data_IF_137151287588
#
_entry.id   IF_137151287588
#
_cell.length_a   1.000
_cell.length_b   1.000
_cell.length_c   1.000
_cell.angle_alpha   90.00
_cell.angle_beta   90.00
_cell.angle_gamma   90.00
#
_symmetry.space_group_name_H-M   'P 1'
#
loop_
_entity.id
_entity.type
_entity.pdbx_description
1 polymer ?
#
# COMPACT_ATOMS: atom_id res chain seq x y z
N UNK A 1 29.87 -31.79 -11.64
CA UNK A 1 28.83 -31.57 -10.34
C UNK A 1 28.66 -30.01 -11.13
N UNK A 2 27.27 -30.11 -11.85
CA UNK A 2 27.28 -28.67 -12.61
C UNK A 2 26.78 -27.62 -11.02
N UNK A 3 27.73 -26.56 -10.90
CA UNK A 3 27.45 -25.88 -10.09
C UNK A 3 26.19 -25.16 -9.91
N UNK A 4 25.23 -24.91 -9.58
CA UNK A 4 24.20 -24.42 -9.79
C UNK A 4 24.55 -22.92 -9.35
N UNK A 5 24.19 -21.56 -10.88
CA UNK A 5 24.82 -20.41 -10.46
C UNK A 5 23.50 -20.09 -9.37
N UNK A 6 23.89 -19.38 -8.14
CA UNK A 6 23.55 -19.06 -6.99
C UNK A 6 22.77 -17.97 -7.06
N UNK A 7 21.15 -17.79 -7.27
CA UNK A 7 20.72 -16.73 -7.09
C UNK A 7 21.12 -15.81 -5.86
N UNK A 8 21.48 -14.27 -7.07
CA UNK A 8 22.16 -13.36 -5.80
C UNK A 8 21.10 -12.74 -5.64
N UNK A 9 19.77 -12.85 -5.60
CA UNK A 9 18.72 -12.61 -4.39
C UNK A 9 18.43 -13.39 -3.02
N UNK A 10 19.13 -14.55 -3.35
CA UNK A 10 18.53 -15.37 -1.66
C UNK A 10 19.52 -14.78 -0.60
N UNK A 11 20.53 -13.96 -0.86
CA UNK A 11 21.09 -13.39 0.31
C UNK A 11 21.08 -11.66 -0.09
N UNK A 12 20.44 -11.12 -0.54
CA UNK A 12 20.44 -9.69 -0.38
C UNK A 12 19.42 -9.36 0.45
N UNK A 13 19.47 -8.43 1.40
CA UNK A 13 18.72 -7.59 2.19
C UNK A 13 18.22 -6.45 1.36
N UNK A 14 16.81 -5.95 0.87
CA UNK A 14 16.40 -4.59 0.39
C UNK A 14 16.12 -4.28 1.61
N UNK A 15 15.64 -2.95 1.50
CA UNK A 15 15.67 -1.90 2.37
C UNK A 15 13.68 -2.15 2.40
N UNK A 16 13.17 -1.22 2.75
CA UNK A 16 11.63 -1.25 3.65
C UNK A 16 10.79 -1.01 1.94
N UNK A 17 10.07 -1.75 1.52
CA UNK A 17 9.46 -1.43 0.23
C UNK A 17 9.79 -1.46 -0.86
N UNK A 18 11.57 -2.37 -0.57
CA UNK A 18 12.38 -2.40 -1.90
C UNK A 18 12.12 -4.13 -2.01
N UNK A 19 12.39 -4.31 -3.77
CA UNK A 19 12.65 -5.37 -4.27
C UNK A 19 13.56 -6.20 -4.98
N UNK A 20 14.02 -7.44 -4.55
CA UNK A 20 15.15 -8.07 -5.40
C UNK A 20 14.98 -7.74 -7.19
N UNK A 21 15.54 -7.43 -8.09
CA UNK A 21 15.43 -7.96 -9.54
C UNK A 21 17.02 -7.71 -10.00
N UNK A 22 16.76 -8.89 -10.57
CA UNK A 22 18.29 -9.48 -11.23
C UNK A 22 18.31 -9.13 -12.42
N UNK A 23 19.43 -8.10 -12.71
CA UNK A 23 19.69 -7.23 -14.50
C UNK A 23 20.04 -8.40 -15.52
N UNK A 24 20.23 -7.88 -16.50
CA UNK A 24 20.59 -8.94 -17.58
C UNK A 24 22.22 -9.43 -17.48
N UNK A 25 22.90 -8.89 -16.75
CA UNK A 25 24.24 -9.05 -16.28
C UNK A 25 24.14 -10.46 -15.06
N UNK A 26 22.80 -10.59 -14.31
CA UNK A 26 23.12 -11.21 -13.56
C UNK A 26 23.14 -10.81 -11.88
N UNK A 27 23.26 -9.21 -12.31
CA UNK A 27 23.20 -8.79 -10.66
C UNK A 27 22.08 -8.62 -9.76
N UNK A 28 21.97 -8.68 -8.73
CA UNK A 28 20.78 -8.76 -7.65
C UNK A 28 21.33 -6.84 -7.24
N UNK A 29 19.73 -5.96 -7.76
CA UNK A 29 19.82 -4.97 -7.23
C UNK A 29 18.62 -4.86 -6.61
N UNK A 30 18.16 -3.53 -5.08
CA UNK A 30 17.13 -3.36 -5.02
C UNK A 30 16.72 -2.29 -5.08
N UNK A 31 15.24 -2.87 -5.93
CA UNK A 31 14.71 -1.26 -6.57
C UNK A 31 13.14 -1.35 -5.90
N UNK A 32 12.98 -0.04 -5.78
CA UNK A 32 11.31 0.16 -5.91
C UNK A 32 10.44 -0.37 -6.68
N UNK A 33 9.15 -0.74 -6.42
CA UNK A 33 7.94 -1.02 -7.36
C UNK A 33 8.37 -0.51 -8.90
N UNK A 34 7.95 -0.96 -10.18
CA UNK A 34 8.39 -0.26 -11.37
C UNK A 34 7.09 0.63 -11.43
N UNK A 35 6.75 1.53 -12.75
CA UNK A 35 5.56 2.13 -13.29
C UNK A 35 4.37 1.33 -12.98
N UNK A 36 3.68 2.49 -11.82
CA UNK A 36 2.42 1.48 -11.55
C UNK A 36 1.05 1.79 -12.79
N UNK A 37 0.83 0.97 -13.22
CA UNK A 37 -0.66 1.06 -14.21
C UNK A 37 -0.99 2.42 -13.80
N UNK A 38 -1.70 3.12 -14.64
CA UNK A 38 -2.43 4.77 -14.59
C UNK A 38 -4.21 4.49 -14.31
N UNK A 39 -3.87 3.25 -13.01
CA UNK A 39 -5.58 2.93 -12.55
C UNK A 39 -6.24 3.41 -10.89
N UNK A 40 -7.18 4.68 -11.48
CA UNK A 40 -7.27 5.90 -10.27
C UNK A 40 -8.04 4.51 -9.24
N UNK A 41 -7.81 4.18 -8.49
CA UNK A 41 -8.48 3.00 -7.05
C UNK A 41 -7.65 3.74 -6.01
N UNK A 42 -8.37 5.06 -5.34
CA UNK A 42 -7.45 5.74 -4.19
C UNK A 42 -7.21 5.05 -3.12
N UNK A 43 -6.48 5.27 -2.38
CA UNK A 43 -6.19 4.53 -0.56
C UNK A 43 -5.59 5.53 -0.18
N UNK A 44 -5.96 5.06 0.97
CA UNK A 44 -5.73 5.87 2.32
C UNK A 44 -4.56 5.09 2.95
N UNK A 45 -3.51 5.80 3.33
CA UNK A 45 -2.04 4.91 3.56
C UNK A 45 -2.14 4.92 5.20
N UNK A 46 -1.55 4.52 5.94
CA UNK A 46 -1.26 4.70 7.36
C UNK A 46 -0.40 6.02 7.72
N UNK A 47 -0.01 6.26 7.06
CA UNK A 47 0.48 7.99 7.37
C UNK A 47 -0.41 9.03 6.80
N UNK A 48 -1.84 8.39 6.95
CA UNK A 48 -2.94 9.65 7.01
C UNK A 48 -3.03 10.35 5.25
N UNK A 49 -2.15 9.90 4.20
CA UNK A 49 -2.19 10.70 3.09
C UNK A 49 -3.04 9.42 2.44
N UNK A 50 -3.23 10.24 0.95
CA UNK A 50 -4.17 9.78 0.06
C UNK A 50 -3.32 9.64 -1.23
N UNK A 51 -3.25 8.29 -1.55
CA UNK A 51 -2.60 7.43 -3.17
C UNK A 51 -3.48 7.67 -3.51
N UNK A 52 -3.08 7.80 -4.90
CA UNK A 52 -3.86 7.23 -6.51
C UNK A 52 -4.02 5.61 -6.82
N UNK A 53 -3.41 4.91 -6.01
CA UNK A 53 -3.40 3.38 -5.94
C UNK A 53 -2.08 2.73 -5.01
N UNK A 54 -3.03 1.70 -4.63
CA UNK A 54 -2.22 0.83 -3.63
C UNK A 54 -0.26 0.75 -4.08
N UNK A 55 -0.36 0.63 -5.90
CA UNK A 55 1.09 0.37 -6.17
C UNK A 55 2.07 1.60 -6.01
N UNK A 56 1.17 2.89 -6.22
CA UNK A 56 1.58 4.71 -5.91
C UNK A 56 1.97 4.48 -4.34
N UNK A 57 1.29 4.00 -3.37
CA UNK A 57 1.32 3.99 -1.92
C UNK A 57 2.64 3.33 -2.49
N UNK A 58 2.71 2.15 -2.37
CA UNK A 58 4.20 1.47 -2.12
C UNK A 58 5.76 1.74 -2.56
N UNK A 59 4.76 2.18 -3.87
CA UNK A 59 6.47 3.39 -4.43
C UNK A 59 6.42 4.29 -3.75
N UNK A 60 5.58 5.45 -3.19
CA UNK A 60 5.81 6.24 -2.76
C UNK A 60 6.68 5.83 -1.45
N UNK A 61 6.08 4.91 -0.46
CA UNK A 61 6.81 4.27 0.76
C UNK A 61 8.42 4.11 0.54
N UNK A 62 8.52 3.05 -0.48
CA UNK A 62 9.87 2.61 -1.38
C UNK A 62 10.85 3.59 -1.28
N UNK A 63 10.56 5.40 -2.26
CA UNK A 63 11.44 6.39 -2.47
C UNK A 63 11.48 6.94 -0.76
N UNK A 64 10.69 6.45 -0.39
CA UNK A 64 11.19 7.59 1.38
C UNK A 64 12.16 6.29 2.09
N UNK A 65 12.19 4.86 2.13
CA UNK A 65 12.51 4.02 2.84
C UNK A 65 11.54 3.51 4.02
N UNK A 66 10.06 3.42 3.78
CA UNK A 66 9.15 3.25 4.60
C UNK A 66 8.22 2.06 4.13
N UNK A 67 7.79 1.53 4.74
CA UNK A 67 6.77 0.34 4.56
C UNK A 67 5.69 1.26 5.13
N UNK A 68 5.00 1.64 3.83
CA UNK A 68 3.16 2.09 4.17
C UNK A 68 2.32 0.77 3.96
N UNK A 69 1.30 0.54 4.41
CA UNK A 69 0.60 -0.30 4.29
C UNK A 69 -1.41 0.47 4.33
N UNK A 70 -1.99 0.03 3.76
CA UNK A 70 -3.15 0.86 3.79
C UNK A 70 -3.64 0.60 4.41
N UNK A 71 -4.73 1.57 5.18
CA UNK A 71 -5.12 1.73 5.95
C UNK A 71 -6.66 1.62 5.78
N UNK A 72 -7.43 1.99 4.34
CA UNK A 72 -8.38 1.68 3.95
C UNK A 72 -8.85 1.90 2.70
N UNK A 73 -9.49 2.02 1.60
CA UNK A 73 -9.70 2.09 -0.05
C UNK A 73 -10.76 3.30 0.44
N UNK A 74 -10.04 4.24 -0.80
CA UNK A 74 -10.39 5.74 -0.92
C UNK A 74 -9.45 6.47 -0.37
N UNK A 75 -10.28 7.97 -0.44
CA UNK A 75 -9.39 8.57 -0.72
C UNK A 75 -9.19 9.20 1.17
N UNK A 76 -8.28 9.54 2.05
CA UNK A 76 -8.19 10.39 3.28
C UNK A 76 -9.29 11.27 3.34
N UNK A 77 -9.63 11.07 4.66
CA UNK A 77 -10.72 12.30 5.00
C UNK A 77 -11.45 12.71 4.61
N UNK A 78 -11.96 11.53 3.60
CA UNK A 78 -13.64 11.33 3.11
C UNK A 78 -14.20 10.07 2.89
N UNK A 79 -14.89 9.92 4.55
CA UNK A 79 -16.07 9.00 4.57
C UNK A 79 -17.50 8.86 3.76
N UNK A 80 -17.25 8.45 2.63
CA UNK A 80 -17.68 8.03 1.61
C UNK A 80 -18.90 7.08 2.48
N UNK A 81 -19.66 7.91 2.62
CA UNK A 81 -20.85 6.80 2.76
C UNK A 81 -22.23 6.72 2.12
N UNK A 82 -21.92 6.13 0.68
CA UNK A 82 -22.56 6.08 -0.63
C UNK A 82 -22.87 4.96 -0.49
N UNK A 83 -23.01 3.58 0.54
CA UNK A 83 -23.39 2.86 1.29
C UNK A 83 -24.33 2.97 2.02
N UNK A 84 -25.43 3.39 1.98
CA UNK A 84 -26.70 3.84 2.26
C UNK A 84 -27.03 2.52 2.40
N UNK A 85 -27.35 1.55 3.90
CA UNK A 85 -27.88 0.39 3.92
C UNK A 85 -29.26 1.06 4.93
N UNK A 86 -30.56 1.44 4.32
CA UNK A 86 -31.71 2.11 5.02
C UNK A 86 -32.16 1.74 6.87
N UNK A 87 -30.86 2.73 7.40
CA UNK A 87 -31.62 2.75 8.93
C UNK A 87 -30.46 3.66 9.40
N UNK A 88 -31.07 4.95 9.49
CA UNK A 88 -31.36 5.97 10.65
C UNK A 88 -30.24 5.61 11.96
N UNK A 89 -29.80 6.72 11.79
CA UNK A 89 -30.01 7.74 13.38
C UNK A 89 -29.00 8.90 13.54
N UNK A 90 -29.85 9.59 13.09
CA UNK A 90 -30.32 11.14 14.44
C UNK A 90 -29.12 11.72 15.47
N UNK A 91 -27.89 11.70 15.37
CA UNK A 91 -26.91 12.34 15.90
C UNK A 91 -25.53 12.48 15.16
N UNK A 92 -26.50 13.94 14.28
CA UNK A 92 -25.02 15.25 14.19
C UNK A 92 -24.12 15.18 15.27
N UNK A 93 -22.68 15.14 14.94
CA UNK A 93 -21.97 16.31 15.42
C UNK A 93 -20.67 15.89 14.37
N UNK A 94 -20.67 17.28 13.94
CA UNK A 94 -19.45 17.55 13.06
C UNK A 94 -17.90 17.57 13.61
N UNK A 95 -17.52 16.44 13.56
CA UNK A 95 -15.98 16.26 13.51
C UNK A 95 -15.20 15.02 13.47
N UNK A 96 -15.74 14.25 14.07
CA UNK A 96 -15.20 12.84 14.64
C UNK A 96 -15.56 11.51 15.01
N UNK A 97 -16.90 11.39 14.00
CA UNK A 97 -17.86 10.08 14.80
C UNK A 97 -17.87 8.79 13.93
N UNK A 98 -17.15 8.21 13.13
CA UNK A 98 -17.06 7.02 12.33
C UNK A 98 -15.77 6.57 11.40
N UNK A 99 -14.89 7.46 11.71
CA UNK A 99 -13.01 7.25 10.70
C UNK A 99 -12.39 6.25 11.90
N UNK A 100 -13.08 5.24 13.02
CA UNK A 100 -12.06 4.81 13.86
C UNK A 100 -12.87 3.08 13.65
N UNK A 101 -13.13 2.49 13.01
CA UNK A 101 -14.14 1.25 13.62
C UNK A 101 -12.85 0.69 12.65
N UNK A 102 -11.69 -0.25 12.64
CA UNK A 102 -11.01 -1.70 12.43
C UNK A 102 -12.40 -2.37 12.59
N UNK A 103 -13.27 -2.87 11.30
CA UNK A 103 -13.94 -3.98 11.29
C UNK A 103 -12.82 -4.62 10.81
N UNK A 104 -12.10 -5.40 11.65
CA UNK A 104 -11.55 -6.66 11.75
C UNK A 104 -13.10 -6.90 11.50
N UNK A 105 -12.76 -7.93 9.99
CA UNK A 105 -13.75 -9.18 9.48
C UNK A 105 -13.65 -10.29 10.56
N UNK A 106 -14.53 -10.70 11.11
CA UNK A 106 -14.14 -12.10 11.65
C UNK A 106 -14.36 -13.26 10.64
N UNK A 107 -13.65 -14.07 9.92
CA UNK A 107 -13.44 -14.71 9.96
C UNK A 107 -12.80 -16.39 10.89
#
# INVERSE_FOLDING_TARGET
MLTQGANPCENLQCGPGQECDIDRYGIATCQCPPVCEPVMRPVCGDDGKTYHSECDMRKSGCEVQKLLIVNYRGACGKCSINYVFPIVYSQINSTHLTCNMRLASPS
#
